data_IF_429273769334
#
_entry.id   IF_429273769334
#
_cell.length_a   1.000
_cell.length_b   1.000
_cell.length_c   1.000
_cell.angle_alpha   90.00
_cell.angle_beta   90.00
_cell.angle_gamma   90.00
#
_symmetry.space_group_name_H-M   'P 1'
#
loop_
_entity.id
_entity.type
_entity.pdbx_description
1 polymer ?
#
# COMPACT_ATOMS: atom_id res chain seq x y z
N UNK A 1 -5.40 -22.44 8.29
CA UNK A 1 -5.41 -20.83 7.52
C UNK A 1 -3.62 -21.10 7.83
N UNK A 2 -2.53 -20.91 7.01
CA UNK A 2 -1.75 -20.47 7.19
C UNK A 2 -1.07 -18.95 7.71
N UNK A 3 -0.08 -18.79 8.42
CA UNK A 3 -0.09 -17.41 9.10
C UNK A 3 0.09 -16.52 7.89
N UNK A 4 -1.10 -15.36 7.68
CA UNK A 4 -1.27 -14.33 6.53
C UNK A 4 0.03 -14.14 6.90
N UNK A 5 0.93 -13.38 5.73
CA UNK A 5 1.87 -12.90 6.15
C UNK A 5 2.33 -11.31 5.82
N UNK A 6 0.80 -10.73 5.90
CA UNK A 6 0.37 -9.44 6.45
C UNK A 6 0.05 -9.35 7.67
N UNK A 7 0.04 -8.59 8.57
CA UNK A 7 -0.24 -8.26 9.67
C UNK A 7 -0.34 -6.99 9.82
N UNK A 8 -1.26 -6.12 10.35
CA UNK A 8 -1.43 -4.77 10.95
C UNK A 8 -0.60 -4.58 12.19
N UNK A 9 0.08 -4.10 12.75
CA UNK A 9 0.18 -3.72 14.29
C UNK A 9 -0.52 -2.86 15.08
N UNK A 10 -0.11 -2.46 16.38
CA UNK A 10 -1.41 -1.81 16.96
C UNK A 10 -0.83 -0.28 17.03
N UNK A 11 0.62 0.02 16.22
CA UNK A 11 0.25 1.80 16.72
C UNK A 11 0.99 2.13 14.42
N UNK A 12 0.64 1.51 14.30
CA UNK A 12 0.21 1.40 12.92
C UNK A 12 -0.37 2.32 12.18
N UNK A 13 -1.36 3.36 12.92
CA UNK A 13 -2.15 4.65 12.73
C UNK A 13 -1.64 5.71 13.13
N UNK A 14 -0.87 5.58 13.93
CA UNK A 14 -0.32 6.70 15.20
C UNK A 14 1.66 7.10 14.50
N UNK A 15 1.40 6.09 13.96
CA UNK A 15 3.24 6.21 12.84
C UNK A 15 3.54 7.39 12.26
N UNK A 16 4.96 7.94 12.48
CA UNK A 16 5.01 9.95 12.40
C UNK A 16 5.40 9.48 10.79
N UNK A 17 5.39 8.42 10.33
CA UNK A 17 5.87 8.53 8.72
C UNK A 17 4.22 8.92 7.49
N UNK A 18 3.28 8.24 8.64
CA UNK A 18 1.82 8.88 7.72
C UNK A 18 1.72 10.51 7.79
N UNK A 19 2.25 11.01 8.78
CA UNK A 19 2.25 12.71 8.85
C UNK A 19 3.31 13.34 8.02
N UNK A 20 4.23 12.40 7.87
CA UNK A 20 5.43 13.11 6.72
C UNK A 20 5.05 13.03 4.94
N UNK A 21 3.97 12.03 5.19
CA UNK A 21 3.85 11.71 3.21
C UNK A 21 2.81 12.16 3.18
N UNK A 22 1.78 12.33 4.32
CA UNK A 22 0.34 13.44 3.65
C UNK A 22 0.69 14.97 3.84
N UNK A 23 1.74 15.48 4.54
CA UNK A 23 2.37 16.77 4.12
C UNK A 23 2.72 16.71 2.59
N UNK A 24 3.74 15.89 2.55
CA UNK A 24 4.05 15.98 1.34
C UNK A 24 3.72 15.82 -0.29
N UNK A 25 2.61 15.12 -0.33
CA UNK A 25 1.54 14.75 -1.15
C UNK A 25 0.58 15.99 -0.81
N UNK A 26 0.26 16.00 0.03
CA UNK A 26 -0.90 17.07 0.35
C UNK A 26 -2.24 16.21 0.64
N UNK A 27 -2.30 15.25 0.96
CA UNK A 27 -3.58 13.85 0.47
C UNK A 27 -3.79 14.14 2.37
N UNK A 28 -4.91 13.18 2.70
CA UNK A 28 -5.39 13.20 4.32
C UNK A 28 -4.27 11.73 4.00
N UNK A 29 -4.17 11.53 5.46
CA UNK A 29 -3.49 10.60 6.39
C UNK A 29 -4.57 9.38 6.26
N UNK A 30 -5.75 9.68 5.68
CA UNK A 30 -6.75 8.35 5.99
C UNK A 30 -6.66 7.54 4.44
N UNK A 31 -5.99 8.38 3.36
CA UNK A 31 -6.05 8.08 2.05
C UNK A 31 -4.56 7.44 1.65
N UNK A 32 -3.28 8.04 2.32
CA UNK A 32 -2.24 7.53 2.42
C UNK A 32 -1.97 6.46 2.90
N UNK A 33 -2.76 5.81 4.30
CA UNK A 33 -2.81 4.76 4.78
C UNK A 33 -3.42 3.69 3.48
N UNK A 34 -5.08 3.93 3.23
CA UNK A 34 -5.51 3.32 2.24
C UNK A 34 -4.94 2.73 0.97
N UNK A 35 -4.23 3.51 0.70
CA UNK A 35 -3.47 2.88 -0.49
C UNK A 35 -1.85 1.91 0.20
N UNK A 36 -1.39 2.88 0.98
CA UNK A 36 -0.22 1.75 1.89
C UNK A 36 -1.20 0.06 2.30
N UNK A 37 -2.15 -0.13 2.54
CA UNK A 37 -2.67 -1.36 2.61
C UNK A 37 -2.99 -2.02 1.54
N UNK A 38 -3.57 -1.47 0.37
CA UNK A 38 -3.37 -1.97 -0.75
C UNK A 38 -2.67 -2.35 -1.61
N UNK A 39 -1.50 -1.36 -1.73
CA UNK A 39 0.35 -1.96 -2.00
C UNK A 39 0.36 -3.30 -0.80
N UNK A 40 0.60 -3.53 0.23
CA UNK A 40 0.85 -4.45 0.89
C UNK A 40 -0.21 -5.95 0.38
N UNK A 41 -1.18 -5.84 0.86
CA UNK A 41 -2.30 -6.38 0.09
C UNK A 41 -2.01 -7.38 -0.65
N UNK A 42 -1.64 -6.70 -2.02
CA UNK A 42 -0.99 -7.00 -3.39
C UNK A 42 0.46 -7.57 -3.41
N UNK A 43 1.13 -7.21 -2.58
CA UNK A 43 2.21 -7.79 -2.25
C UNK A 43 2.18 -9.00 -1.22
N UNK A 44 1.67 -9.52 -0.24
CA UNK A 44 0.81 -10.43 0.13
C UNK A 44 0.18 -11.69 -0.26
N UNK A 45 -0.46 -11.31 -1.63
CA UNK A 45 -1.33 -12.37 -2.93
C UNK A 45 -0.77 -12.49 -3.34
N UNK A 46 0.29 -11.65 -4.11
CA UNK A 46 1.30 -12.11 -5.29
C UNK A 46 2.45 -12.55 -5.24
N UNK A 47 2.27 -14.25 -4.40
CA UNK A 47 3.74 -15.02 -3.91
C UNK A 47 4.14 -15.54 -5.49
N UNK A 48 4.89 -15.32 -5.68
CA UNK A 48 5.53 -15.74 -6.97
C UNK A 48 6.24 -17.21 -6.93
N UNK A 49 6.48 -18.54 -7.15
CA UNK A 49 7.24 -19.50 -6.73
C UNK A 49 7.57 -19.87 -8.09
N UNK A 50 8.98 -19.34 -7.83
CA UNK A 50 10.20 -19.70 -8.79
C UNK A 50 11.58 -20.54 -8.51
N UNK A 51 11.65 -21.98 -9.14
CA UNK A 51 12.76 -22.74 -8.35
C UNK A 51 12.51 -23.35 -7.16
N UNK A 52 11.56 -23.45 -6.74
CA UNK A 52 10.69 -23.77 -5.44
C UNK A 52 11.23 -22.55 -4.62
N UNK A 53 11.62 -21.22 -4.35
CA UNK A 53 11.74 -20.29 -3.17
C UNK A 53 10.14 -19.85 -4.03
N UNK A 54 9.29 -19.54 -2.62
CA UNK A 54 8.32 -18.71 -2.62
C UNK A 54 8.89 -16.86 -2.43
N UNK A 55 8.88 -16.22 -3.38
CA UNK A 55 9.11 -14.85 -3.25
C UNK A 55 7.80 -14.03 -3.27
N UNK A 56 8.30 -12.99 -2.13
CA UNK A 56 7.09 -12.22 -1.75
C UNK A 56 7.14 -11.02 -1.78
N UNK A 57 6.27 -9.71 -2.30
CA UNK A 57 6.71 -8.22 -2.53
C UNK A 57 6.42 -7.89 -3.59
N UNK A 58 6.13 -8.88 -4.96
CA UNK A 58 5.51 -8.28 -5.88
C UNK A 58 4.44 -7.77 -5.95
N UNK A 59 4.32 -6.30 -6.53
CA UNK A 59 2.70 -5.47 -6.58
C UNK A 59 2.00 -5.62 -7.70
N UNK A 60 0.87 -5.69 -8.20
CA UNK A 60 1.01 -5.63 -9.41
C UNK A 60 -0.16 -4.96 -9.66
N UNK A 61 -0.89 -4.05 -8.81
CA UNK A 61 -1.76 -2.81 -8.46
C UNK A 61 -1.25 -1.85 -9.25
N UNK A 62 -2.20 -1.34 -10.52
CA UNK A 62 -2.15 -0.41 -10.94
C UNK A 62 -2.18 0.98 -10.25
N UNK A 63 -1.70 2.02 -11.08
CA UNK A 63 -2.91 3.20 -10.06
C UNK A 63 -4.05 4.09 -10.25
N UNK A 64 -4.20 3.21 -11.85
CA UNK A 64 -5.72 3.25 -12.07
C UNK A 64 -6.48 2.65 -10.85
N UNK A 65 -6.02 1.26 -10.93
CA UNK A 65 -6.77 0.49 -10.29
C UNK A 65 -7.12 1.10 -8.67
N UNK A 66 -5.98 1.31 -7.86
CA UNK A 66 -6.08 2.26 -6.80
C UNK A 66 -6.90 3.49 -6.57
N UNK A 67 -6.83 4.22 -7.89
CA UNK A 67 -7.84 5.64 -8.12
C UNK A 67 -9.36 4.82 -8.10
N UNK A 68 -9.30 3.99 -8.75
CA UNK A 68 -10.91 3.07 -8.98
C UNK A 68 -11.03 2.84 -7.21
N UNK A 69 -10.50 2.34 -6.93
CA UNK A 69 -10.90 1.51 -5.31
C UNK A 69 -11.15 2.12 -4.57
N UNK A 70 -10.18 3.19 -4.28
CA UNK A 70 -10.50 4.33 -3.27
C UNK A 70 -11.26 5.89 -3.81
N UNK A 71 -12.26 5.86 -5.01
CA UNK A 71 -12.73 7.25 -5.34
C UNK A 71 -12.25 8.50 -5.54
N UNK A 72 -10.81 8.18 -5.82
CA UNK A 72 -9.96 9.53 -5.59
C UNK A 72 -9.58 9.18 -7.31
N UNK A 73 -8.82 10.57 -7.83
CA UNK A 73 -8.14 10.53 -9.17
C UNK A 73 -6.33 9.89 -9.28
N UNK A 74 -6.10 9.52 -10.49
CA UNK A 74 -4.52 9.06 -10.56
C UNK A 74 -3.70 9.84 -10.36
N UNK A 75 -3.72 11.04 -9.80
CA UNK A 75 -3.02 12.21 -9.70
C UNK A 75 -2.76 12.32 -7.80
N UNK A 76 -3.67 11.72 -7.33
CA UNK A 76 -3.94 11.69 -5.82
C UNK A 76 -3.19 10.40 -5.77
N UNK A 77 -3.06 9.36 -6.21
CA UNK A 77 -2.63 8.24 -5.86
C UNK A 77 -0.96 8.66 -6.47
N UNK A 78 -0.88 8.98 -7.11
CA UNK A 78 0.85 9.29 -8.26
C UNK A 78 1.35 10.17 -6.70
N UNK A 79 0.70 11.41 -6.20
CA UNK A 79 1.37 12.48 -5.31
C UNK A 79 1.52 11.32 -4.39
N UNK A 80 1.11 10.69 -3.67
CA UNK A 80 1.35 9.39 -2.33
C UNK A 80 2.31 8.84 -2.63
N UNK A 81 2.28 8.08 -4.20
CA UNK A 81 3.45 6.86 -4.02
C UNK A 81 5.06 7.78 -4.19
N UNK A 82 5.17 8.95 -5.22
CA UNK A 82 6.06 10.01 -5.21
C UNK A 82 6.63 10.32 -3.91
N UNK A 83 5.61 10.39 -2.95
CA UNK A 83 6.02 11.21 -1.37
C UNK A 83 6.54 9.64 -0.24
N UNK A 84 6.34 8.21 -0.70
CA UNK A 84 6.33 7.03 -0.11
C UNK A 84 7.69 6.75 -0.58
#
# INVERSE_FOLDING_TARGET
>A
MANAWLRLWHDMPNDPKWRTIARVSGQPIATVMAVYIHLLVSASRNVTTCHGVSLRGHIDVTTEDLASALDVTEDVIDSILHAM
#
